data_IF_043522785693
#
_entry.id   IF_043522785693
#
_cell.length_a   1.000
_cell.length_b   1.000
_cell.length_c   1.000
_cell.angle_alpha   90.00
_cell.angle_beta   90.00
_cell.angle_gamma   90.00
#
_symmetry.space_group_name_H-M   'P 1'
#
loop_
_entity.id
_entity.type
_entity.pdbx_description
1 polymer ?
#
# COMPACT_ATOMS: atom_id res chain seq x y z
N UNK A 1 -25.43 -62.77 -6.79
CA UNK A 1 -25.94 -61.70 -7.58
C UNK A 1 -26.20 -60.64 -6.08
N UNK A 2 -26.48 -60.77 -5.27
CA UNK A 2 -26.94 -60.13 -3.64
C UNK A 2 -26.00 -58.86 -3.86
N UNK A 3 -24.73 -59.41 -4.02
CA UNK A 3 -24.07 -58.35 -4.17
C UNK A 3 -23.72 -57.58 -4.98
N UNK A 4 -24.08 -57.33 -5.90
CA UNK A 4 -24.31 -56.97 -7.13
C UNK A 4 -25.25 -55.92 -7.41
N UNK A 5 -26.70 -56.80 -6.89
CA UNK A 5 -28.02 -56.14 -6.28
C UNK A 5 -27.32 -54.84 -5.86
N UNK A 6 -27.19 -54.95 -4.36
CA UNK A 6 -26.70 -53.88 -3.39
C UNK A 6 -25.83 -52.81 -4.10
N UNK A 7 -24.57 -53.34 -4.91
CA UNK A 7 -23.95 -52.03 -5.44
C UNK A 7 -24.62 -51.44 -6.63
N UNK A 8 -25.37 -52.14 -6.97
CA UNK A 8 -26.10 -51.59 -8.47
C UNK A 8 -27.44 -50.17 -8.04
N UNK A 9 -27.83 -50.87 -6.40
CA UNK A 9 -28.64 -50.39 -5.67
C UNK A 9 -27.70 -48.45 -5.20
N UNK A 10 -26.86 -48.91 -4.49
CA UNK A 10 -26.34 -48.19 -4.10
C UNK A 10 -25.63 -46.88 -5.71
N UNK A 11 -25.63 -47.00 -6.12
CA UNK A 11 -25.01 -46.63 -7.36
C UNK A 11 -26.18 -45.93 -8.18
N UNK A 12 -27.13 -46.27 -8.47
CA UNK A 12 -28.33 -46.09 -8.07
C UNK A 12 -28.95 -44.19 -7.29
N UNK A 13 -28.66 -44.83 -6.34
CA UNK A 13 -29.04 -43.71 -5.03
C UNK A 13 -27.94 -42.70 -5.17
N UNK A 14 -26.88 -42.99 -5.33
CA UNK A 14 -26.19 -41.50 -6.06
C UNK A 14 -26.19 -40.91 -6.93
N UNK A 15 -26.85 -41.83 -8.15
CA UNK A 15 -26.93 -40.58 -9.88
C UNK A 15 -28.02 -40.12 -9.04
N UNK A 16 -29.34 -40.07 -8.48
CA UNK A 16 -30.63 -39.64 -7.64
C UNK A 16 -30.39 -38.45 -7.31
N UNK A 17 -29.17 -38.55 -6.50
CA UNK A 17 -28.82 -37.27 -5.07
C UNK A 17 -27.04 -37.16 -5.83
N UNK A 18 -27.21 -36.97 -6.94
CA UNK A 18 -25.55 -36.11 -7.17
C UNK A 18 -24.81 -35.16 -6.89
N UNK A 19 -25.81 -34.50 -6.42
CA UNK A 19 -25.49 -32.74 -6.20
C UNK A 19 -24.84 -33.73 -4.56
N UNK A 20 -25.92 -34.12 -3.61
CA UNK A 20 -25.37 -34.07 -2.66
C UNK A 20 -24.26 -35.46 -2.18
N UNK A 21 -23.73 -36.08 -2.97
CA UNK A 21 -22.98 -37.27 -3.03
C UNK A 21 -21.73 -36.17 -3.16
N UNK A 22 -21.81 -35.51 -4.56
CA UNK A 22 -20.32 -34.52 -4.75
C UNK A 22 -19.87 -33.61 -3.68
N UNK A 23 -20.39 -32.80 -2.88
CA UNK A 23 -20.54 -32.23 -1.83
C UNK A 23 -19.96 -32.95 -0.67
N UNK A 24 -20.22 -34.38 -0.08
CA UNK A 24 -19.93 -35.17 0.69
C UNK A 24 -18.87 -35.72 -0.07
N UNK A 25 -18.47 -36.00 -1.02
CA UNK A 25 -16.98 -36.17 -1.66
C UNK A 25 -15.78 -35.50 -1.69
N UNK A 26 -16.37 -33.54 -2.16
CA UNK A 26 -15.26 -33.13 -2.20
C UNK A 26 -15.28 -32.69 -0.34
N UNK A 27 -16.22 -32.45 0.69
CA UNK A 27 -16.11 -32.50 2.32
C UNK A 27 -14.96 -33.67 2.76
N UNK A 28 -15.15 -34.53 1.85
CA UNK A 28 -13.71 -35.68 2.87
C UNK A 28 -12.78 -35.53 2.12
N UNK A 29 -12.54 -35.11 0.73
CA UNK A 29 -11.50 -34.52 0.26
C UNK A 29 -10.87 -33.20 1.10
N UNK A 30 -11.49 -32.50 1.08
CA UNK A 30 -11.12 -31.29 1.89
C UNK A 30 -10.37 -31.69 3.68
N UNK A 31 -11.38 -32.92 3.92
CA UNK A 31 -11.12 -33.48 5.41
C UNK A 31 -9.26 -34.25 5.29
N UNK A 32 -9.59 -34.32 4.22
CA UNK A 32 -8.31 -35.69 4.13
C UNK A 32 -6.99 -35.50 3.67
N UNK A 33 -6.88 -34.29 2.83
CA UNK A 33 -5.84 -33.98 1.92
C UNK A 33 -5.94 -32.25 1.77
N UNK A 34 -6.53 -31.71 2.82
CA UNK A 34 -6.75 -30.11 2.91
C UNK A 34 -5.88 -29.28 3.70
N UNK A 35 -5.45 -29.69 4.63
CA UNK A 35 -4.25 -29.39 5.63
C UNK A 35 -2.96 -28.55 4.19
N UNK A 36 -2.45 -27.51 4.64
CA UNK A 36 -1.59 -26.96 3.94
C UNK A 36 -2.40 -26.93 2.30
N UNK A 37 -3.28 -26.85 1.85
CA UNK A 37 -3.55 -26.76 0.59
C UNK A 37 -4.18 -25.46 0.63
N UNK A 38 -4.34 -24.92 1.69
CA UNK A 38 -5.46 -23.67 1.62
C UNK A 38 -5.75 -23.02 0.46
N UNK A 39 -6.89 -22.36 -0.18
CA UNK A 39 -6.52 -21.46 -1.28
C UNK A 39 -6.07 -20.16 -1.30
N UNK A 40 -5.08 -19.65 -1.80
CA UNK A 40 -4.46 -18.65 -1.66
C UNK A 40 -4.71 -17.56 -2.83
N UNK A 41 -5.85 -17.99 -3.85
CA UNK A 41 -6.74 -16.91 -4.56
C UNK A 41 -7.94 -17.16 -4.26
N UNK A 42 -7.84 -15.65 -4.23
CA UNK A 42 -9.43 -15.05 -4.69
C UNK A 42 -10.21 -15.16 -5.94
N UNK A 43 -11.26 -15.43 -6.44
CA UNK A 43 -12.45 -15.48 -7.07
C UNK A 43 -12.89 -14.12 -7.32
N UNK A 44 -12.88 -13.44 -8.17
CA UNK A 44 -13.00 -12.10 -8.36
C UNK A 44 -13.89 -11.72 -9.79
N UNK A 45 -15.28 -11.45 -10.11
CA UNK A 45 -15.47 -10.92 -11.26
C UNK A 45 -14.79 -10.04 -11.78
N UNK A 46 -14.39 -10.28 -13.66
CA UNK A 46 -13.86 -9.39 -13.98
C UNK A 46 -14.39 -7.58 -14.33
N UNK A 47 -15.39 -7.88 -13.70
CA UNK A 47 -16.11 -6.18 -13.32
C UNK A 47 -15.62 -5.12 -12.05
N UNK A 48 -15.10 -5.91 -10.90
CA UNK A 48 -14.35 -5.84 -9.86
C UNK A 48 -12.96 -5.28 -10.00
N UNK A 49 -12.76 -5.68 -11.07
CA UNK A 49 -11.00 -5.70 -11.11
C UNK A 49 -10.72 -4.50 -12.26
N UNK A 50 -10.02 -3.73 -11.40
CA UNK A 50 -9.31 -2.34 -11.89
C UNK A 50 -7.80 -3.09 -12.08
N UNK A 51 -7.71 -3.03 -13.31
CA UNK A 51 -6.19 -3.58 -14.08
C UNK A 51 -5.28 -2.48 -13.07
N UNK A 52 -5.26 -1.66 -12.94
CA UNK A 52 -4.02 -0.94 -12.31
C UNK A 52 -4.46 -1.49 -10.82
N UNK A 53 -4.49 -2.24 -9.88
CA UNK A 53 -4.89 -2.71 -8.57
C UNK A 53 -4.41 -3.68 -8.41
N UNK A 54 -4.39 -4.80 -9.97
CA UNK A 54 -3.69 -6.18 -9.73
C UNK A 54 -1.83 -6.23 -10.51
N UNK A 55 -1.63 -5.21 -11.80
CA UNK A 55 -0.49 -4.86 -11.41
C UNK A 55 0.74 -4.92 -11.05
N UNK A 56 1.55 -5.93 -11.18
CA UNK A 56 2.52 -5.79 -10.33
C UNK A 56 3.85 -5.03 -10.85
N UNK A 57 4.45 -3.79 -10.24
CA UNK A 57 5.25 -2.92 -10.42
C UNK A 57 6.35 -4.31 -11.20
N UNK A 58 6.98 -3.81 -12.57
CA UNK A 58 7.70 -4.63 -12.98
C UNK A 58 9.05 -3.59 -13.25
N UNK A 59 8.76 -2.76 -13.27
CA UNK A 59 9.98 -1.39 -13.80
C UNK A 59 10.03 -0.20 -12.86
N UNK A 60 11.00 -0.18 -13.50
CA UNK A 60 11.96 1.23 -12.81
C UNK A 60 11.86 2.40 -12.88
N UNK A 61 11.29 3.53 -12.09
CA UNK A 61 10.98 4.43 -12.96
C UNK A 61 12.68 5.59 -12.30
N UNK A 62 12.92 5.98 -13.22
CA UNK A 62 14.31 7.08 -13.15
C UNK A 62 13.60 8.58 -13.61
N UNK A 63 14.59 9.68 -13.33
CA UNK A 63 14.84 11.07 -13.73
C UNK A 63 15.69 11.67 -13.79
N UNK A 64 15.75 12.51 -15.10
CA UNK A 64 17.01 13.18 -15.41
C UNK A 64 16.25 14.76 -15.04
N UNK A 65 16.58 15.51 -13.51
CA UNK A 65 15.93 16.59 -13.64
C UNK A 65 16.47 17.83 -14.39
N UNK A 66 17.44 17.91 -14.69
CA UNK A 66 18.12 18.56 -15.27
C UNK A 66 17.41 18.68 -16.95
N UNK A 67 18.09 17.88 -17.34
CA UNK A 67 17.18 17.80 -18.93
C UNK A 67 16.21 17.64 -19.24
N UNK A 68 15.16 17.21 -17.96
CA UNK A 68 13.72 16.67 -18.26
C UNK A 68 13.31 15.82 -18.60
N UNK A 69 13.98 14.57 -18.86
CA UNK A 69 13.30 13.12 -18.85
C UNK A 69 13.18 12.24 -18.08
N UNK A 70 11.93 11.60 -18.10
CA UNK A 70 11.24 10.58 -17.13
C UNK A 70 10.97 9.85 -17.86
N UNK A 71 11.37 8.31 -17.38
CA UNK A 71 11.38 6.91 -18.02
C UNK A 71 11.89 5.96 -17.40
N UNK A 72 11.71 4.63 -17.84
CA UNK A 72 12.14 3.17 -17.21
C UNK A 72 13.58 2.41 -18.03
N UNK A 73 13.55 3.70 -19.08
CA UNK A 73 14.93 3.42 -19.95
C UNK A 73 16.15 4.24 -18.82
N UNK A 74 16.11 5.15 -18.50
CA UNK A 74 17.02 6.02 -18.26
C UNK A 74 18.04 5.74 -16.82
N UNK A 75 18.42 4.38 -17.13
CA UNK A 75 19.01 3.67 -15.87
C UNK A 75 19.94 4.35 -14.90
N UNK A 76 20.63 5.08 -15.68
CA UNK A 76 21.82 5.87 -15.47
C UNK A 76 21.59 7.23 -14.57
N UNK A 77 20.44 7.51 -14.69
CA UNK A 77 19.65 8.84 -13.54
C UNK A 77 19.47 8.32 -12.36
N UNK A 78 18.72 9.59 -11.42
CA UNK A 78 18.44 9.47 -10.36
C UNK A 78 17.10 8.46 -10.40
N UNK A 79 17.08 7.56 -9.42
CA UNK A 79 16.22 6.38 -9.09
C UNK A 79 14.66 7.07 -8.56
N UNK A 80 13.65 7.04 -8.88
CA UNK A 80 12.30 7.09 -8.29
C UNK A 80 12.03 6.69 -7.19
N UNK A 81 10.94 5.52 -8.02
CA UNK A 81 10.06 4.12 -7.45
C UNK A 81 10.11 3.20 -8.35
N UNK A 82 9.23 1.83 -8.33
CA UNK A 82 8.76 0.78 -8.73
C UNK A 82 7.79 1.74 -9.37
N UNK A 83 7.40 1.09 -10.32
CA UNK A 83 5.97 1.48 -11.44
C UNK A 83 5.53 -0.13 -12.30
N UNK A 84 4.61 0.41 -13.24
CA UNK A 84 4.17 -0.70 -13.84
C UNK A 84 4.31 -0.06 -15.36
N UNK A 85 4.62 -0.26 -16.47
CA UNK A 85 3.76 0.37 -18.01
C UNK A 85 2.37 0.92 -18.01
N UNK A 86 1.78 0.29 -17.09
CA UNK A 86 0.63 1.22 -17.18
C UNK A 86 -0.02 2.06 -16.01
N UNK A 87 1.00 2.55 -15.26
CA UNK A 87 0.92 3.18 -14.45
C UNK A 87 0.92 4.96 -14.52
N UNK A 88 0.50 5.90 -14.28
CA UNK A 88 0.54 6.78 -14.82
C UNK A 88 1.67 7.81 -13.60
N UNK A 89 1.91 8.76 -14.04
CA UNK A 89 3.45 9.15 -13.44
C UNK A 89 2.74 10.65 -13.43
N UNK A 90 3.13 11.84 -11.74
CA UNK A 90 2.74 13.00 -11.77
C UNK A 90 3.89 13.53 -12.08
N UNK A 91 4.15 14.74 -12.50
CA UNK A 91 5.54 15.77 -12.52
C UNK A 91 5.19 17.07 -12.34
N UNK A 92 6.18 17.39 -11.94
CA UNK A 92 6.12 19.23 -11.03
C UNK A 92 7.35 19.52 -11.33
N UNK A 93 7.54 20.60 -12.72
CA UNK A 93 8.33 21.42 -12.62
C UNK A 93 8.59 22.88 -12.03
N UNK A 94 10.07 23.29 -11.74
CA UNK A 94 10.41 24.89 -11.28
C UNK A 94 9.52 26.16 -11.92
N UNK A 95 8.86 26.08 -12.71
CA UNK A 95 8.08 27.05 -13.63
C UNK A 95 6.42 26.89 -12.71
N UNK A 96 6.39 25.92 -12.14
CA UNK A 96 4.97 26.03 -11.97
C UNK A 96 4.08 25.11 -12.21
N UNK A 97 4.48 24.75 -13.23
CA UNK A 97 3.88 23.76 -14.28
C UNK A 97 3.51 22.42 -13.85
N UNK A 98 2.72 21.44 -13.84
CA UNK A 98 2.26 20.04 -13.11
C UNK A 98 1.57 19.21 -14.75
N UNK A 99 2.15 18.07 -14.79
CA UNK A 99 1.75 17.63 -16.15
C UNK A 99 1.24 15.96 -15.27
N UNK A 100 0.31 14.53 -15.70
CA UNK A 100 0.01 13.57 -15.49
C UNK A 100 0.55 12.78 -16.80
N UNK A 101 1.28 11.70 -17.18
CA UNK A 101 0.93 11.48 -18.32
C UNK A 101 1.29 9.83 -18.22
N UNK A 102 1.24 8.70 -18.84
CA UNK A 102 1.67 7.36 -18.75
C UNK A 102 3.37 7.48 -18.67
N UNK A 103 3.62 6.20 -17.67
CA UNK A 103 4.88 5.59 -17.66
C UNK A 103 5.13 5.41 -19.47
N UNK A 104 6.58 5.69 -19.46
CA UNK A 104 7.21 5.81 -21.08
C UNK A 104 9.26 5.26 -20.82
N UNK A 105 9.49 4.16 -21.74
CA UNK A 105 10.89 4.29 -21.91
C UNK A 105 11.83 5.44 -21.40
N UNK A 106 11.91 7.02 -22.45
CA UNK A 106 12.23 7.86 -21.86
C UNK A 106 11.19 8.96 -22.80
N UNK A 107 10.58 10.14 -21.78
CA UNK A 107 9.58 11.16 -22.57
C UNK A 107 10.37 12.43 -21.62
N UNK A 108 10.44 13.43 -22.94
CA UNK A 108 10.83 14.84 -22.39
C UNK A 108 9.78 15.39 -21.33
N UNK A 109 9.51 16.20 -20.56
CA UNK A 109 8.40 16.80 -19.78
C UNK A 109 8.77 18.09 -19.72
N UNK A 110 10.37 18.72 -20.13
CA UNK A 110 10.61 20.05 -19.31
C UNK A 110 11.51 19.92 -18.52
N UNK A 111 12.55 21.23 -18.48
CA UNK A 111 13.58 20.95 -17.87
C UNK A 111 13.28 21.19 -15.88
N UNK A 112 14.47 21.29 -15.32
CA UNK A 112 13.90 21.47 -14.17
C UNK A 112 12.69 21.08 -13.47
N UNK A 113 12.94 19.54 -13.19
CA UNK A 113 11.74 18.72 -12.46
C UNK A 113 12.35 19.06 -11.00
N UNK A 114 11.31 19.37 -10.13
CA UNK A 114 11.08 19.12 -8.96
C UNK A 114 10.77 18.08 -8.10
N UNK A 115 9.55 17.47 -8.69
CA UNK A 115 9.36 16.00 -8.31
C UNK A 115 8.27 15.32 -9.14
N UNK A 116 8.55 13.82 -8.99
CA UNK A 116 8.28 12.62 -10.10
C UNK A 116 7.85 11.47 -9.13
N UNK A 117 6.23 11.19 -9.13
CA UNK A 117 6.07 10.36 -8.15
C UNK A 117 5.09 9.17 -9.25
N UNK A 118 4.84 8.05 -8.99
CA UNK A 118 3.56 7.56 -9.42
C UNK A 118 2.00 7.96 -9.25
N UNK A 119 1.07 8.38 -10.16
CA UNK A 119 -0.02 8.45 -9.64
C UNK A 119 -1.27 8.06 -9.96
N UNK A 120 -2.15 8.18 -8.42
CA UNK A 120 -3.01 7.02 -8.27
C UNK A 120 -4.69 8.55 -8.78
N UNK A 121 -5.42 7.96 -9.94
CA UNK A 121 -6.46 9.01 -10.26
C UNK A 121 -7.63 8.42 -8.81
N UNK A 122 -8.18 9.72 -8.31
CA UNK A 122 -8.97 9.87 -6.81
C UNK A 122 -8.10 9.84 -5.53
N UNK A 123 -7.09 9.72 -5.84
CA UNK A 123 -6.24 9.74 -4.44
C UNK A 123 -6.22 11.14 -3.91
N UNK A 124 -6.71 11.59 -2.41
CA UNK A 124 -7.06 12.58 -2.18
C UNK A 124 -6.61 12.90 -0.44
N UNK A 125 -5.66 11.97 -0.65
CA UNK A 125 -4.48 11.37 0.65
C UNK A 125 -3.34 12.16 0.41
N UNK A 126 -2.80 12.40 -0.34
CA UNK A 126 -1.04 12.79 -1.11
C UNK A 126 -1.40 14.39 -1.49
N UNK A 127 -0.99 15.06 -0.18
CA UNK A 127 -1.13 16.74 0.01
C UNK A 127 0.19 17.17 -0.43
N UNK A 128 0.01 18.39 -1.41
CA UNK A 128 1.19 18.76 -1.89
C UNK A 128 1.10 20.16 -1.22
N UNK A 129 2.44 20.65 -1.06
CA UNK A 129 2.64 22.19 -0.12
C UNK A 129 3.36 22.91 -1.51
N UNK A 130 3.15 24.29 -1.21
CA UNK A 130 3.87 24.79 -2.27
C UNK A 130 3.72 26.31 -2.48
N UNK A 131 4.69 27.53 -1.95
CA UNK A 131 4.90 27.87 -2.44
C UNK A 131 5.45 28.79 -3.71
N UNK A 132 5.29 30.07 -4.29
CA UNK A 132 6.00 30.04 -5.10
C UNK A 132 5.96 32.08 -5.33
N UNK A 133 6.31 32.29 -6.23
CA UNK A 133 6.34 33.99 -6.29
C UNK A 133 5.86 34.43 -7.84
N UNK A 134 4.74 35.25 -7.83
CA UNK A 134 3.81 35.54 -8.83
C UNK A 134 4.50 36.15 -9.60
N UNK A 135 5.16 36.22 -10.72
CA UNK A 135 6.21 36.55 -11.28
C UNK A 135 7.59 37.14 -11.28
N UNK A 136 8.48 37.93 -11.80
CA UNK A 136 9.63 37.42 -11.08
C UNK A 136 10.47 38.77 -10.27
N UNK A 137 9.53 39.69 -10.04
CA UNK A 137 8.77 40.33 -8.78
C UNK A 137 7.97 40.68 -7.82
N UNK A 138 6.80 39.93 -8.16
CA UNK A 138 5.88 39.86 -7.52
C UNK A 138 5.88 39.29 -5.90
N UNK A 139 4.79 39.28 -5.34
CA UNK A 139 4.18 38.83 -4.37
C UNK A 139 4.53 37.65 -3.89
N UNK A 140 5.01 36.44 -3.14
CA UNK A 140 4.70 35.10 -3.32
C UNK A 140 3.71 34.30 -2.36
N UNK A 141 3.11 33.33 -3.00
CA UNK A 141 1.63 32.68 -2.78
C UNK A 141 2.10 31.64 -2.20
N UNK A 142 0.79 30.85 -0.75
CA UNK A 142 1.48 29.67 -0.42
C UNK A 142 -0.04 28.79 -0.71
N UNK A 143 0.32 27.57 -0.84
CA UNK A 143 -0.99 26.77 -1.05
C UNK A 143 -1.37 25.36 -0.72
N UNK A 144 -1.89 24.37 -0.43
CA UNK A 144 -2.13 23.42 0.22
C UNK A 144 -3.01 22.35 -0.91
N UNK A 145 -2.72 21.63 -1.63
CA UNK A 145 -3.70 21.20 -2.62
C UNK A 145 -3.31 19.26 -2.58
N UNK A 146 -4.53 18.87 -3.47
CA UNK A 146 -4.46 17.86 -3.57
C UNK A 146 -4.85 17.37 -5.30
N UNK A 147 -4.63 16.38 -6.09
CA UNK A 147 -4.78 15.95 -7.45
C UNK A 147 -5.46 15.36 -7.56
N UNK A 148 -6.84 14.98 -7.60
CA UNK A 148 -7.43 13.76 -7.25
C UNK A 148 -8.06 13.21 -9.23
N UNK A 149 -8.08 14.42 -9.86
CA UNK A 149 -8.23 14.29 -11.35
C UNK A 149 -7.94 15.22 -12.39
N UNK A 150 -6.77 14.78 -13.70
CA UNK A 150 -6.78 15.33 -14.51
C UNK A 150 -6.86 14.63 -16.13
N UNK A 151 -6.75 15.77 -16.77
CA UNK A 151 -6.43 14.84 -18.33
C UNK A 151 -5.07 14.25 -18.26
N UNK A 152 -5.02 13.50 -19.10
CA UNK A 152 -3.90 12.97 -19.35
C UNK A 152 -2.55 13.91 -20.35
N UNK A 153 -1.35 14.09 -20.41
CA UNK A 153 -0.79 14.96 -20.92
C UNK A 153 -1.28 16.49 -21.39
N UNK A 154 -1.56 16.95 -20.07
CA UNK A 154 -2.48 18.32 -20.34
C UNK A 154 -1.38 19.07 -19.88
N UNK A 155 -1.06 19.93 -19.75
CA UNK A 155 -0.08 20.77 -18.74
C UNK A 155 -1.30 21.74 -17.96
N UNK A 156 -0.84 21.74 -17.02
CA UNK A 156 -1.40 22.37 -15.45
C UNK A 156 -0.60 23.89 -15.21
N UNK A 157 -0.73 25.02 -15.10
CA UNK A 157 -0.02 25.90 -14.24
C UNK A 157 -0.67 26.35 -13.01
N UNK A 158 0.04 25.91 -12.16
CA UNK A 158 -0.20 25.77 -11.18
C UNK A 158 -0.32 27.21 -10.16
N UNK A 159 0.14 28.05 -10.69
CA UNK A 159 0.76 29.53 -10.54
C UNK A 159 -0.33 30.41 -10.71
N UNK A 160 -0.54 31.97 -10.69
CA UNK A 160 -1.22 32.73 -11.41
C UNK A 160 -0.76 33.23 -13.04
N UNK A 161 0.09 32.34 -13.30
CA UNK A 161 -0.08 32.56 -15.08
C UNK A 161 0.82 33.72 -15.46
N UNK A 162 1.45 34.67 -14.59
CA UNK A 162 2.01 35.47 -14.89
C UNK A 162 3.34 35.11 -15.38
N UNK A 163 4.30 35.80 -16.26
CA UNK A 163 5.54 35.50 -17.05
C UNK A 163 6.13 35.74 -16.04
N UNK A 164 7.20 34.61 -15.65
CA UNK A 164 8.80 34.74 -14.69
C UNK A 164 8.29 34.03 -13.46
N UNK A 165 6.88 33.70 -13.10
CA UNK A 165 6.63 32.62 -11.69
C UNK A 165 7.24 31.58 -11.57
N UNK A 166 7.65 31.43 -10.45
CA UNK A 166 8.59 30.19 -10.09
C UNK A 166 8.07 29.48 -8.82
N UNK A 167 8.59 28.12 -8.68
CA UNK A 167 8.05 27.80 -7.54
C UNK A 167 9.52 27.76 -6.55
N UNK A 168 9.17 28.64 -5.32
CA UNK A 168 10.24 28.63 -4.11
C UNK A 168 10.35 27.73 -3.69
N UNK A 169 9.36 26.68 -3.10
CA UNK A 169 9.43 25.77 -2.37
C UNK A 169 8.32 24.46 -2.71
N UNK A 170 8.13 23.33 -3.00
CA UNK A 170 7.32 22.05 -3.25
C UNK A 170 8.00 20.86 -2.02
N UNK A 171 6.39 20.27 -1.43
CA UNK A 171 6.72 18.92 -1.20
C UNK A 171 5.59 18.38 -1.70
N UNK A 172 5.77 16.87 -1.64
CA UNK A 172 4.64 16.15 -1.50
C UNK A 172 4.61 15.43 -0.26
N UNK A 173 3.51 15.11 0.32
CA UNK A 173 3.18 14.64 1.86
C UNK A 173 2.08 13.71 1.56
N UNK A 174 2.45 12.04 1.23
CA UNK A 174 1.74 10.93 0.66
C UNK A 174 0.30 10.77 1.85
N UNK A 175 0.38 11.05 2.78
CA UNK A 175 -0.36 10.96 3.93
C UNK A 175 -0.44 12.22 4.58
N UNK A 176 -0.94 13.25 4.14
CA UNK A 176 -0.92 14.69 4.59
C UNK A 176 -0.80 15.20 5.46
N UNK A 177 0.59 14.71 5.71
CA UNK A 177 1.62 15.20 6.31
C UNK A 177 1.93 16.66 6.76
N UNK A 178 1.93 17.49 7.55
CA UNK A 178 2.23 19.04 7.05
C UNK A 178 4.14 19.19 7.60
N UNK A 179 3.89 20.44 7.53
CA UNK A 179 4.92 20.86 7.47
C UNK A 179 5.20 22.43 7.75
N UNK A 180 6.60 22.81 8.83
CA UNK A 180 6.97 23.46 9.00
C UNK A 180 8.14 24.35 8.48
N UNK A 181 8.20 25.50 7.56
CA UNK A 181 9.21 25.77 6.85
C UNK A 181 9.62 27.60 7.33
N UNK A 182 10.56 27.86 7.30
CA UNK A 182 11.51 28.89 7.64
C UNK A 182 11.38 29.65 6.67
N UNK A 183 10.71 31.02 6.18
CA UNK A 183 10.87 32.19 5.18
C UNK A 183 12.32 32.63 5.32
N UNK A 184 12.93 33.09 4.19
CA UNK A 184 14.10 33.92 4.56
C UNK A 184 13.83 35.58 3.71
N UNK A 185 13.41 36.80 3.78
CA UNK A 185 12.88 37.48 2.97
C UNK A 185 14.27 38.19 2.39
N UNK A 186 14.23 38.69 1.32
CA UNK A 186 15.36 39.91 1.03
C UNK A 186 15.73 40.76 1.81
N UNK A 187 16.60 41.54 2.36
CA UNK A 187 16.84 42.71 2.94
C UNK A 187 16.09 44.49 1.92
N UNK A 188 15.53 44.82 2.68
CA UNK A 188 14.91 45.86 2.25
C UNK A 188 15.45 46.68 3.40
N UNK A 189 15.31 48.76 3.18
CA UNK A 189 15.81 49.53 3.99
C UNK A 189 13.67 49.33 4.66
N UNK A 190 14.02 49.58 5.91
CA UNK A 190 12.74 49.49 6.55
C UNK A 190 11.68 48.22 7.18
N UNK A 191 13.22 46.79 6.41
CA UNK A 191 12.22 45.88 6.85
C UNK A 191 12.31 45.23 8.02
N UNK A 192 11.84 45.18 9.18
CA UNK A 192 12.07 45.05 10.14
C UNK A 192 12.36 43.14 10.68
N UNK A 193 11.90 42.45 9.85
CA UNK A 193 11.30 41.08 10.03
C UNK A 193 11.51 40.75 9.04
N UNK A 194 13.14 39.93 8.66
CA UNK A 194 13.89 38.96 7.62
C UNK A 194 13.51 37.49 7.75
N UNK A 195 13.26 36.59 9.17
CA UNK A 195 12.59 35.54 8.90
C UNK A 195 11.55 35.29 9.29
N UNK A 196 10.91 34.33 9.44
CA UNK A 196 9.51 34.05 10.06
C UNK A 196 9.35 33.01 9.81
N UNK A 197 8.79 31.88 10.66
CA UNK A 197 8.12 30.80 10.16
C UNK A 197 6.60 30.26 9.63
N UNK A 198 6.70 29.45 8.83
CA UNK A 198 5.09 29.55 8.60
C UNK A 198 5.09 27.25 8.55
N UNK A 199 3.46 27.49 9.11
CA UNK A 199 2.92 26.45 9.47
C UNK A 199 1.79 26.28 8.67
N UNK A 200 2.03 24.90 7.62
CA UNK A 200 0.94 24.85 6.50
C UNK A 200 0.19 24.18 7.27
N UNK A 201 -0.21 23.82 8.62
CA UNK A 201 -1.49 23.44 8.86
C UNK A 201 -2.54 24.28 8.87
N UNK A 202 -2.00 26.07 8.78
CA UNK A 202 -3.02 26.88 9.05
C UNK A 202 -3.79 27.03 7.59
N UNK A 203 -3.27 25.84 7.07
CA UNK A 203 -4.27 26.36 5.52
C UNK A 203 -4.81 24.77 5.20
N UNK A 204 -6.28 25.31 4.57
CA UNK A 204 -6.99 24.20 3.90
C UNK A 204 -6.67 23.89 2.75
N UNK A 205 -6.83 22.46 3.05
CA UNK A 205 -6.39 21.75 1.76
C UNK A 205 -7.48 21.84 0.69
N UNK A 206 -7.25 22.38 -0.33
CA UNK A 206 -7.91 23.01 -1.63
C UNK A 206 -8.03 22.38 -3.16
N UNK A 207 -8.18 22.48 -4.05
CA UNK A 207 -7.88 22.13 -5.33
C UNK A 207 -6.52 22.50 -5.73
N UNK A 208 -6.20 21.85 -7.12
CA UNK A 208 -4.74 22.53 -7.34
C UNK A 208 -5.03 24.22 -8.00
N UNK A 209 -6.23 24.15 -8.78
CA UNK A 209 -6.48 25.23 -8.71
C UNK A 209 -6.43 26.46 -8.38
N UNK A 210 -6.42 26.52 -7.20
CA UNK A 210 -6.66 27.53 -6.11
C UNK A 210 -5.44 27.96 -6.23
N UNK A 211 -5.38 29.35 -6.36
CA UNK A 211 -4.58 30.22 -6.17
C UNK A 211 -3.36 30.58 -5.15
N UNK A 212 -4.22 30.46 -3.68
CA UNK A 212 -3.16 30.39 -2.70
C UNK A 212 -3.67 31.56 -1.77
N UNK A 213 -2.90 31.42 -0.66
CA UNK A 213 -2.66 32.97 0.02
C UNK A 213 -1.71 33.43 0.27
N UNK A 214 -1.53 35.14 0.15
CA UNK A 214 -0.37 35.77 0.27
C UNK A 214 0.18 35.66 1.14
N UNK A 215 1.79 34.77 0.88
CA UNK A 215 3.05 34.57 2.17
C UNK A 215 3.37 35.61 2.66
N UNK A 216 3.88 36.65 1.34
CA UNK A 216 4.84 37.65 1.58
C UNK A 216 4.66 38.68 0.28
N UNK A 217 4.33 39.89 0.57
CA UNK A 217 4.55 41.15 -0.50
C UNK A 217 5.93 41.21 -0.79
N UNK A 218 6.98 41.26 0.41
CA UNK A 218 8.64 41.42 0.16
C UNK A 218 8.84 39.70 -0.28
N UNK A 219 10.22 39.97 -1.45
CA UNK A 219 10.50 39.46 -2.12
C UNK A 219 11.16 38.01 -1.04
N UNK A 220 11.13 36.65 -1.60
CA UNK A 220 12.01 36.03 -0.39
C UNK A 220 12.87 35.60 -0.93
N UNK A 221 14.27 35.34 -0.57
CA UNK A 221 15.15 35.11 -0.57
C UNK A 221 15.58 33.74 -0.61
N UNK A 222 15.11 32.59 0.69
CA UNK A 222 15.23 31.57 0.56
C UNK A 222 14.17 30.63 1.53
N UNK A 223 13.97 29.34 0.95
CA UNK A 223 12.87 28.87 1.73
C UNK A 223 13.15 27.77 2.43
N UNK A 224 13.26 27.07 3.75
CA UNK A 224 14.17 26.21 4.12
C UNK A 224 13.06 25.35 4.62
N UNK A 225 12.84 23.57 5.10
CA UNK A 225 12.02 23.01 5.64
C UNK A 225 12.64 23.10 6.75
N UNK A 226 12.06 23.14 8.17
CA UNK A 226 12.47 23.55 9.42
C UNK A 226 11.80 22.23 10.24
N UNK A 227 10.99 21.16 10.07
CA UNK A 227 10.06 20.54 11.00
C UNK A 227 9.09 20.12 10.10
N UNK A 228 8.92 18.36 10.13
CA UNK A 228 7.73 17.73 9.86
C UNK A 228 6.51 17.39 10.38
N UNK A 229 5.96 17.61 10.45
CA UNK A 229 4.58 17.58 11.19
C UNK A 229 3.73 16.19 11.18
N UNK A 230 3.16 15.60 11.75
CA UNK A 230 1.90 14.99 11.58
C UNK A 230 1.27 14.76 10.10
N UNK A 231 0.16 13.82 9.95
CA UNK A 231 -0.93 13.43 9.10
C UNK A 231 -2.33 14.85 9.74
N UNK A 232 -2.65 15.06 8.62
CA UNK A 232 -3.38 16.38 8.97
C UNK A 232 -5.27 15.90 8.49
N UNK A 233 -5.05 14.34 7.95
CA UNK A 233 -5.75 13.84 7.75
C UNK A 233 -6.98 12.90 8.83
N UNK A 234 -8.13 12.45 8.21
CA UNK A 234 -8.44 11.25 9.35
C UNK A 234 -8.45 9.87 8.84
N UNK A 235 -7.82 9.52 10.25
CA UNK A 235 -7.20 7.54 9.95
C UNK A 235 -8.04 7.47 9.13
N UNK A 236 -7.21 6.04 8.50
CA UNK A 236 -7.80 5.07 7.76
C UNK A 236 -7.42 3.90 7.82
N UNK A 237 -8.72 3.05 7.35
CA UNK A 237 -8.50 1.59 7.91
C UNK A 237 -7.85 0.80 6.76
N UNK A 238 -6.68 -0.02 7.09
CA UNK A 238 -5.32 -0.98 6.57
C UNK A 238 -5.94 -2.33 6.67
N UNK A 239 -5.20 -2.95 5.55
CA UNK A 239 -5.29 -4.65 5.15
C UNK A 239 -3.99 -4.75 5.24
N UNK A 240 -3.34 -5.87 5.07
CA UNK A 240 -2.59 -6.67 4.86
C UNK A 240 -2.44 -7.87 3.43
N UNK A 241 -2.16 -8.16 2.50
CA UNK A 241 -2.83 -9.35 1.54
C UNK A 241 -1.48 -9.94 2.07
N UNK A 242 -2.05 -10.83 2.51
CA UNK A 242 -0.83 -11.66 2.30
C UNK A 242 -0.08 -13.00 1.56
N UNK A 243 -0.48 -12.76 0.38
CA UNK A 243 -0.53 -12.97 -0.93
C UNK A 243 0.77 -12.02 -1.24
N UNK A 244 0.36 -11.31 -1.95
CA UNK A 244 1.31 -10.08 -2.36
C UNK A 244 2.36 -9.48 -1.12
N UNK A 245 2.15 -9.68 -0.14
CA UNK A 245 2.94 -8.78 1.04
C UNK A 245 2.69 -7.24 0.92
N UNK A 246 1.88 -6.57 0.81
CA UNK A 246 1.49 -5.55 0.52
C UNK A 246 0.38 -4.93 1.10
N UNK A 247 0.38 -3.72 2.21
CA UNK A 247 -1.02 -3.18 2.35
C UNK A 247 -1.80 -2.70 1.31
N UNK A 248 -2.87 -2.69 2.08
CA UNK A 248 -3.73 -1.97 1.26
C UNK A 248 -5.08 -1.18 2.06
N UNK A 249 -6.11 -0.48 1.14
CA UNK A 249 -7.17 0.03 1.94
C UNK A 249 -8.37 -0.57 1.40
N UNK A 250 -8.59 -1.49 0.21
CA UNK A 250 -9.69 -1.78 -0.42
C UNK A 250 -9.98 -3.42 0.56
N UNK A 251 -10.07 -3.33 1.55
CA UNK A 251 -10.34 -5.08 2.27
C UNK A 251 -9.92 -5.85 1.95
N UNK A 252 -8.48 -5.99 1.56
CA UNK A 252 -7.88 -7.37 1.09
C UNK A 252 -7.25 -7.76 1.80
N UNK A 253 -7.50 -9.02 2.65
CA UNK A 253 -6.89 -9.53 3.44
C UNK A 253 -7.03 -9.48 5.07
N UNK A 254 -5.80 -9.64 5.77
CA UNK A 254 -6.38 -9.38 7.45
C UNK A 254 -6.33 -7.96 7.69
N UNK A 255 -7.32 -7.45 8.39
CA UNK A 255 -7.31 -5.81 9.01
C UNK A 255 -6.21 -5.79 10.65
N UNK A 256 -5.23 -4.65 9.96
CA UNK A 256 -4.63 -4.53 11.00
C UNK A 256 -4.89 -3.16 11.86
N UNK A 257 -6.04 -2.94 11.57
CA UNK A 257 -6.69 -1.61 12.30
C UNK A 257 -7.20 -0.36 11.76
N UNK A 258 -6.98 0.75 12.23
CA UNK A 258 -7.34 2.12 12.08
C UNK A 258 -5.67 2.76 12.07
N UNK A 259 -5.44 3.63 10.63
CA UNK A 259 -4.41 3.87 10.71
C UNK A 259 -4.22 5.47 10.97
N UNK A 260 -3.81 6.74 12.01
CA UNK A 260 -3.81 8.04 11.53
C UNK A 260 -2.71 8.21 11.29
N UNK A 261 -2.03 9.57 11.58
CA UNK A 261 -0.98 10.31 10.51
C UNK A 261 0.51 9.97 11.82
N UNK A 262 0.52 9.01 12.93
CA UNK A 262 1.65 8.87 14.58
C UNK A 262 1.77 7.35 13.94
N UNK A 263 0.88 6.49 13.57
CA UNK A 263 0.90 4.81 13.71
C UNK A 263 1.02 4.81 13.10
N UNK A 264 1.75 3.43 13.39
CA UNK A 264 3.32 2.69 13.24
C UNK A 264 2.84 1.34 12.94
N UNK A 265 3.11 0.67 12.09
CA UNK A 265 3.45 -0.70 11.54
C UNK A 265 5.03 -1.51 12.69
N UNK A 266 4.37 -2.41 13.37
CA UNK A 266 5.51 -3.15 14.42
C UNK A 266 5.88 -4.50 13.06
N UNK A 267 6.88 -4.60 13.09
CA UNK A 267 7.48 -5.34 11.96
C UNK A 267 8.39 -6.58 12.85
N UNK A 268 8.21 -7.94 12.69
CA UNK A 268 8.57 -8.80 13.25
C UNK A 268 9.34 -9.46 12.37
N UNK A 269 10.82 -10.18 12.63
CA UNK A 269 11.58 -10.76 11.43
C UNK A 269 11.73 -12.22 11.78
N UNK A 270 11.61 -13.53 11.32
CA UNK A 270 12.14 -14.71 12.00
C UNK A 270 13.41 -15.10 12.73
N UNK A 271 14.57 -14.08 11.93
CA UNK A 271 15.70 -13.85 12.33
C UNK A 271 16.34 -12.95 13.54
N UNK A 272 14.36 -12.67 14.31
CA UNK A 272 14.91 -12.29 15.68
C UNK A 272 14.88 -10.80 15.79
N UNK A 273 14.81 -10.29 14.67
CA UNK A 273 14.70 -8.51 14.93
C UNK A 273 13.29 -7.70 14.77
N UNK A 274 12.95 -6.57 15.13
CA UNK A 274 11.85 -5.60 15.00
C UNK A 274 12.55 -4.38 14.44
N UNK A 275 11.50 -3.81 14.00
CA UNK A 275 11.42 -2.19 13.58
C UNK A 275 10.14 -1.74 13.33
N UNK A 276 10.09 -0.77 13.39
CA UNK A 276 8.79 0.34 13.25
C UNK A 276 8.71 0.68 11.77
N UNK A 277 7.85 0.78 11.13
CA UNK A 277 7.44 0.91 10.06
C UNK A 277 6.57 2.68 10.11
N UNK A 278 6.44 3.09 9.16
CA UNK A 278 5.00 3.78 8.42
C UNK A 278 4.26 2.95 7.40
N UNK A 279 2.48 3.31 8.02
CA UNK A 279 1.57 2.26 7.28
C UNK A 279 1.96 2.97 5.61
N UNK A 280 2.72 3.13 5.11
CA UNK A 280 3.03 3.32 3.62
C UNK A 280 2.66 2.23 2.88
N UNK A 281 1.44 2.17 1.86
CA UNK A 281 0.97 1.28 1.15
C UNK A 281 1.71 0.87 -0.30
N UNK A 282 3.03 1.50 -0.65
CA UNK A 282 4.45 1.66 -1.71
C UNK A 282 4.76 0.32 -0.91
N UNK A 283 5.23 -0.10 0.41
CA UNK A 283 6.05 -1.08 0.84
C UNK A 283 5.66 -2.39 0.48
N UNK A 284 6.69 -3.54 0.41
CA UNK A 284 6.55 -4.70 -0.03
C UNK A 284 7.23 -5.85 1.32
N UNK A 285 6.92 -6.10 1.56
CA UNK A 285 7.26 -6.76 2.90
C UNK A 285 7.27 -8.25 3.12
N UNK A 286 9.09 -8.45 3.40
CA UNK A 286 9.45 -9.74 2.80
C UNK A 286 8.80 -11.43 3.59
N UNK A 287 9.24 -12.19 2.95
CA UNK A 287 9.19 -13.18 3.34
C UNK A 287 9.58 -13.36 4.65
N UNK A 288 10.65 -12.97 5.40
CA UNK A 288 11.14 -13.37 6.70
C UNK A 288 10.36 -12.55 7.78
N UNK A 289 9.18 -11.57 7.38
CA UNK A 289 8.37 -10.82 7.91
C UNK A 289 7.12 -11.79 8.44
N UNK A 290 7.44 -12.10 9.76
CA UNK A 290 6.47 -13.33 10.52
C UNK A 290 5.11 -12.60 11.11
N UNK A 291 5.62 -11.08 11.62
CA UNK A 291 4.50 -9.84 12.49
C UNK A 291 4.45 -9.18 11.52
N UNK A 292 3.52 -8.63 11.15
CA UNK A 292 2.94 -7.13 10.66
C UNK A 292 1.98 -6.71 11.42
N UNK A 293 1.64 -6.22 12.18
CA UNK A 293 0.90 -5.68 13.11
C UNK A 293 1.02 -4.10 13.44
N UNK A 294 -0.22 -3.51 13.80
CA UNK A 294 -0.17 -1.91 14.39
C UNK A 294 0.92 -2.15 15.50
N UNK A 295 1.44 -0.88 15.69
CA UNK A 295 2.22 -1.11 16.94
C UNK A 295 1.71 -0.06 17.90
N UNK A 296 1.69 -1.02 19.24
CA UNK A 296 0.88 -0.56 20.39
C UNK A 296 2.16 -0.63 21.67
N UNK A 297 2.40 0.67 21.67
CA UNK A 297 3.09 1.22 22.91
C UNK A 297 3.06 0.27 24.38
N UNK A 298 1.82 0.43 24.55
CA UNK A 298 1.61 -0.66 25.93
C UNK A 298 1.47 -2.07 26.02
N UNK A 299 1.56 -2.76 24.74
CA UNK A 299 1.76 -3.50 24.34
C UNK A 299 3.17 -4.59 24.55
N UNK A 300 3.00 -5.57 24.97
CA UNK A 300 4.47 -6.02 25.58
C UNK A 300 4.49 -7.34 24.57
N UNK A 301 5.96 -7.22 23.88
CA UNK A 301 6.00 -8.28 22.72
C UNK A 301 6.57 -9.93 24.10
N UNK A 302 6.09 -10.86 24.22
CA UNK A 302 6.49 -11.82 24.33
C UNK A 302 7.02 -12.84 23.34
N UNK A 303 8.75 -13.78 23.50
CA UNK A 303 9.25 -14.33 22.64
C UNK A 303 9.61 -15.34 23.35
N UNK A 304 9.53 -16.51 22.94
CA UNK A 304 10.33 -17.98 22.96
C UNK A 304 11.53 -18.07 21.88
N UNK A 305 12.59 -18.53 22.04
CA UNK A 305 13.47 -18.38 20.99
C UNK A 305 14.83 -19.39 22.00
N UNK A 306 15.49 -20.54 21.01
CA UNK A 306 16.57 -21.07 21.13
C UNK A 306 17.73 -20.10 21.42
N UNK A 307 18.65 -20.24 22.52
CA UNK A 307 20.02 -19.48 22.65
C UNK A 307 20.79 -20.64 22.31
N UNK A 308 21.48 -20.27 21.16
CA UNK A 308 22.78 -21.14 20.55
C UNK A 308 23.78 -20.82 21.46
N UNK A 309 24.26 -19.48 22.23
CA UNK A 309 25.31 -19.37 22.78
C UNK A 309 25.11 -20.42 24.38
N UNK A 310 23.86 -20.44 24.62
CA UNK A 310 23.46 -21.07 26.22
C UNK A 310 22.74 -22.23 25.93
N UNK A 311 22.67 -23.10 24.67
CA UNK A 311 22.25 -24.17 24.28
C UNK A 311 21.00 -24.35 24.85
N UNK A 312 19.86 -22.99 25.34
CA UNK A 312 19.03 -23.38 25.84
C UNK A 312 17.42 -22.89 25.57
N UNK A 313 16.54 -23.12 25.61
CA UNK A 313 15.55 -22.71 25.20
C UNK A 313 15.03 -21.36 26.43
N UNK A 314 14.48 -20.34 25.60
CA UNK A 314 14.67 -18.88 26.23
C UNK A 314 13.19 -18.17 26.28
N UNK A 315 12.85 -17.61 27.62
CA UNK A 315 11.18 -16.68 27.49
C UNK A 315 12.00 -15.64 27.55
N UNK A 316 11.23 -14.82 26.82
CA UNK A 316 11.43 -12.72 27.33
C UNK A 316 10.54 -12.23 26.33
N UNK A 317 9.81 -11.54 27.91
CA UNK A 317 9.04 -10.30 27.23
C UNK A 317 9.22 -8.59 27.61
N UNK A 318 9.01 -7.74 26.88
CA UNK A 318 9.68 -6.75 26.57
C UNK A 318 8.40 -5.76 25.58
N UNK A 319 8.57 -4.07 26.51
CA UNK A 319 7.83 -3.60 25.16
C UNK A 319 8.61 -3.04 24.26
N UNK A 320 8.23 -2.86 22.79
CA UNK A 320 9.05 -2.82 22.07
C UNK A 320 9.02 -1.06 21.83
N UNK A 321 10.31 -1.04 21.62
CA UNK A 321 10.89 0.60 21.82
C UNK A 321 10.70 1.25 20.59
N UNK A 322 10.71 2.48 20.46
CA UNK A 322 10.47 3.15 18.71
C UNK A 322 12.06 2.65 18.36
N UNK A 323 12.01 2.43 17.47
CA UNK A 323 12.92 2.44 16.35
C UNK A 323 12.77 2.01 14.99
N UNK A 324 13.38 2.81 13.66
CA UNK A 324 13.26 2.73 12.81
C UNK A 324 14.45 1.59 12.12
N UNK A 325 15.48 1.44 12.87
CA UNK A 325 16.03 0.65 12.48
C UNK A 325 16.19 -1.05 13.42
N UNK A 326 16.52 -2.24 12.28
CA UNK A 326 16.40 -3.48 13.49
C UNK A 326 17.12 -3.02 14.38
N UNK A 327 16.72 -3.99 15.58
CA UNK A 327 16.44 -3.96 16.68
C UNK A 327 16.70 -5.19 17.17
N UNK A 328 17.81 -6.17 16.97
CA UNK A 328 18.03 -7.46 17.94
C UNK A 328 17.01 -7.89 19.00
N UNK A 329 16.28 -8.83 19.47
CA UNK A 329 16.08 -9.23 20.51
C UNK A 329 16.29 -10.66 20.58
N UNK A 330 16.90 -11.67 20.20
CA UNK A 330 17.42 -12.71 20.67
C UNK A 330 18.97 -12.36 20.59
N UNK A 331 19.83 -13.83 20.87
CA UNK A 331 21.61 -13.99 20.90
C UNK A 331 21.88 -13.82 19.64
N UNK A 332 22.71 -13.08 19.21
CA UNK A 332 23.24 -13.33 18.23
C UNK A 332 24.13 -13.89 18.09
N UNK A 333 24.05 -15.60 17.88
CA UNK A 333 24.41 -16.88 17.49
C UNK A 333 23.97 -17.95 16.37
N UNK A 334 24.80 -18.28 15.06
CA UNK A 334 24.65 -19.17 14.15
C UNK A 334 23.40 -19.59 14.58
N UNK A 335 23.56 -21.02 15.51
CA UNK A 335 22.63 -21.79 16.08
C UNK A 335 21.01 -20.94 16.55
N UNK A 336 21.39 -19.67 17.24
CA UNK A 336 19.86 -18.88 17.61
C UNK A 336 19.01 -19.14 16.34
N UNK A 337 17.41 -19.17 17.39
CA UNK A 337 16.56 -19.69 16.58
C UNK A 337 15.27 -18.92 17.16
N UNK A 338 14.35 -17.60 16.48
CA UNK A 338 12.45 -17.34 16.97
C UNK A 338 12.16 -18.90 17.07
N UNK A 339 10.97 -19.15 17.96
CA UNK A 339 10.69 -20.21 18.03
C UNK A 339 9.40 -19.86 18.05
N UNK A 340 8.57 -18.37 18.53
CA UNK A 340 7.61 -18.12 18.65
C UNK A 340 7.47 -16.49 19.08
N UNK A 341 6.93 -15.52 18.65
CA UNK A 341 6.88 -14.14 19.41
C UNK A 341 5.41 -14.39 18.64
N UNK A 342 4.64 -13.09 19.94
CA UNK A 342 3.15 -12.50 19.79
C UNK A 342 3.28 -11.39 20.53
N UNK A 343 2.62 -10.84 20.08
CA UNK A 343 2.20 -9.16 21.31
C UNK A 343 0.28 -8.99 21.90
N UNK A 344 0.37 -10.85 21.77
CA UNK A 344 -1.21 -11.38 22.67
C UNK A 344 -0.76 -10.27 24.10
N UNK A 345 -1.62 -10.37 24.93
CA UNK A 345 -1.80 -9.31 26.32
C UNK A 345 -1.36 -10.88 27.58
N UNK A 346 -2.21 -11.90 26.99
CA UNK A 346 -2.08 -13.23 28.07
C UNK A 346 -1.91 -14.21 26.57
N UNK A 347 -0.72 -14.55 26.53
CA UNK A 347 -0.20 -15.06 25.88
C UNK A 347 -0.07 -16.39 26.37
N UNK A 348 -0.74 -18.23 25.98
CA UNK A 348 -0.80 -19.58 26.05
C UNK A 348 -0.16 -19.92 25.26
N UNK A 349 1.02 -20.42 26.00
CA UNK A 349 1.78 -21.19 24.93
C UNK A 349 1.65 -22.93 25.19
N UNK A 350 1.23 -24.08 24.05
CA UNK A 350 1.12 -25.35 24.32
C UNK A 350 2.55 -25.56 23.80
N UNK A 351 3.30 -26.57 24.73
CA UNK A 351 4.02 -27.35 23.85
C UNK A 351 4.05 -28.74 23.96
N UNK A 352 3.88 -29.28 23.13
CA UNK A 352 4.09 -30.79 22.75
C UNK A 352 5.46 -31.84 22.38
N UNK A 353 5.87 -33.10 23.23
CA UNK A 353 7.26 -33.12 22.76
C UNK A 353 6.87 -34.70 22.20
N UNK A 354 8.23 -35.26 22.28
CA UNK A 354 7.89 -36.37 21.31
C UNK A 354 7.89 -37.58 22.56
N UNK A 355 6.81 -38.01 22.78
CA UNK A 355 6.43 -39.08 23.79
C UNK A 355 7.60 -39.96 23.71
N UNK A 356 8.26 -40.90 22.57
CA UNK A 356 9.40 -41.81 22.08
C UNK A 356 10.46 -41.14 22.94
N UNK A 357 11.11 -39.93 22.87
CA UNK A 357 12.33 -39.69 22.83
C UNK A 357 12.62 -38.75 24.55
N UNK A 358 11.10 -38.18 25.32
CA UNK A 358 11.47 -36.94 26.12
C UNK A 358 10.86 -37.70 27.37
N UNK A 359 9.64 -38.42 27.46
CA UNK A 359 9.11 -39.03 28.16
C UNK A 359 8.06 -37.92 28.80
N UNK A 360 8.39 -36.86 28.76
CA UNK A 360 7.52 -35.54 28.54
C UNK A 360 6.25 -35.73 28.42
N UNK A 361 5.07 -34.98 28.95
CA UNK A 361 3.62 -34.90 28.60
C UNK A 361 3.77 -33.31 28.33
N UNK A 362 3.16 -33.03 27.35
CA UNK A 362 2.25 -31.83 27.15
C UNK A 362 1.97 -30.92 28.13
N UNK A 363 2.42 -29.65 27.78
CA UNK A 363 2.42 -28.78 28.77
C UNK A 363 1.94 -27.58 28.08
N UNK A 364 0.79 -26.47 29.20
CA UNK A 364 0.38 -25.41 28.78
C UNK A 364 1.25 -23.94 29.54
N UNK A 365 1.32 -23.23 29.15
CA UNK A 365 2.02 -21.94 29.66
C UNK A 365 1.54 -21.04 29.84
N UNK A 366 1.52 -20.07 30.86
CA UNK A 366 0.64 -18.60 30.44
C UNK A 366 1.90 -18.24 30.77
N UNK A 367 2.39 -17.16 29.44
CA UNK A 367 3.76 -16.36 29.52
C UNK A 367 3.61 -15.10 30.69
N UNK A 368 2.32 -14.41 30.82
CA UNK A 368 2.53 -13.16 31.69
C UNK A 368 2.67 -14.14 33.12
N UNK A 369 2.34 -15.31 33.50
CA UNK A 369 2.86 -15.64 35.08
C UNK A 369 4.38 -16.28 35.19
N UNK A 370 4.49 -16.83 33.87
CA UNK A 370 6.01 -17.36 33.97
C UNK A 370 7.39 -16.01 33.75
N UNK A 371 6.98 -14.72 33.24
CA UNK A 371 8.09 -13.43 33.28
C UNK A 371 7.45 -12.38 32.98
N UNK A 372 7.73 -11.57 34.16
CA UNK A 372 7.50 -9.91 33.99
C UNK A 372 8.49 -8.90 32.65
N UNK A 373 7.55 -7.97 32.44
CA UNK A 373 8.12 -7.00 31.12
C UNK A 373 9.29 -7.07 31.38
N UNK A 374 10.65 -6.83 30.62
CA UNK A 374 11.85 -5.95 31.04
C UNK A 374 12.32 -5.43 29.86
N UNK A 375 13.37 -5.04 29.78
CA UNK A 375 14.12 -4.43 28.43
C UNK A 375 14.12 -5.20 26.91
N UNK A 376 14.44 -4.45 26.00
CA UNK A 376 14.78 -5.89 25.29
C UNK A 376 15.95 -6.15 25.28
N UNK A 377 17.10 -5.52 25.68
CA UNK A 377 18.25 -6.11 26.01
C UNK A 377 18.61 -6.74 27.01
N UNK A 378 17.61 -7.16 27.76
CA UNK A 378 17.70 -8.34 29.17
C UNK A 378 17.91 -9.62 28.31
N UNK A 379 18.47 -10.63 29.23
CA UNK A 379 18.58 -11.52 29.05
C UNK A 379 17.19 -12.14 29.72
N UNK A 380 16.29 -13.36 28.76
CA UNK A 380 15.47 -13.99 28.87
C UNK A 380 15.33 -14.76 30.09
N UNK A 381 14.66 -15.26 30.64
CA UNK A 381 14.59 -16.84 31.80
C UNK A 381 14.70 -17.86 30.84
N UNK A 382 15.32 -19.26 31.47
CA UNK A 382 15.05 -20.36 30.97
C UNK A 382 13.79 -20.94 30.73
N UNK A 383 13.04 -21.50 29.38
CA UNK A 383 11.58 -21.84 29.48
C UNK A 383 11.48 -23.36 30.33
N UNK A 384 12.35 -24.14 28.71
CA UNK A 384 11.93 -25.62 28.99
C UNK A 384 13.10 -26.28 29.02
N UNK A 385 13.55 -27.36 29.23
CA UNK A 385 14.65 -28.77 29.45
C UNK A 385 14.53 -29.25 27.95
N UNK A 386 13.60 -29.67 27.90
CA UNK A 386 13.37 -30.93 26.86
C UNK A 386 13.28 -30.10 25.61
N UNK A 387 13.88 -30.94 24.37
CA UNK A 387 13.65 -30.76 22.91
C UNK A 387 12.32 -30.72 22.62
N UNK A 388 11.38 -29.51 22.44
CA UNK A 388 9.86 -29.52 22.17
C UNK A 388 10.01 -30.10 20.48
N UNK A 389 8.53 -31.41 20.42
CA UNK A 389 8.17 -31.40 18.98
C UNK A 389 7.31 -30.16 18.28
N UNK A 390 6.80 -29.99 18.88
CA UNK A 390 6.02 -28.29 18.51
C UNK A 390 5.58 -27.52 19.45
N UNK A 391 5.40 -26.37 19.07
CA UNK A 391 5.06 -25.01 20.06
C UNK A 391 3.98 -24.18 19.07
N UNK A 392 3.48 -23.98 19.99
CA UNK A 392 2.19 -23.25 19.49
C UNK A 392 1.42 -22.23 20.37
N UNK A 393 1.12 -21.27 20.18
CA UNK A 393 0.04 -20.15 20.69
C UNK A 393 -1.34 -20.53 20.86
N UNK A 394 -2.16 -20.96 22.06
CA UNK A 394 -3.21 -20.96 22.21
C UNK A 394 -3.51 -19.92 21.81
N UNK A 395 -4.92 -19.35 20.96
CA UNK A 395 -5.24 -18.06 20.68
C UNK A 395 -6.54 -18.13 22.00
N UNK A 396 -7.12 -17.41 22.57
CA UNK A 396 -7.59 -17.20 23.24
C UNK A 396 -8.84 -17.12 22.55
N UNK A 397 -9.99 -17.67 23.01
CA UNK A 397 -11.74 -17.83 22.10
C UNK A 397 -11.90 -15.90 21.98
N UNK A 398 -11.87 -15.47 20.64
CA UNK A 398 -12.19 -14.16 20.54
C UNK A 398 -13.38 -13.62 21.12
N UNK A 399 -13.49 -13.25 22.10
CA UNK A 399 -14.91 -12.85 22.49
C UNK A 399 -14.96 -11.57 21.77
N UNK A 400 -16.21 -11.30 20.60
CA UNK A 400 -16.25 -10.58 19.94
C UNK A 400 -16.44 -9.03 20.66
N UNK A 401 -15.49 -8.51 21.08
CA UNK A 401 -15.40 -7.05 21.19
C UNK A 401 -16.58 -6.41 20.19
N UNK A 402 -17.70 -6.68 20.33
CA UNK A 402 -18.89 -5.76 20.00
C UNK A 402 -18.41 -4.37 20.21
N UNK A 403 -17.93 -3.59 18.26
CA UNK A 403 -17.91 -2.35 18.58
C UNK A 403 -19.04 -1.60 18.61
N UNK A 404 -19.07 -0.86 20.06
CA UNK A 404 -19.60 0.40 20.24
C UNK A 404 -19.77 1.08 19.10
N UNK A 405 -20.53 0.66 18.28
CA UNK A 405 -21.27 2.13 17.33
C UNK A 405 -22.29 2.43 18.10
N UNK A 406 -21.01 3.56 18.50
CA UNK A 406 -21.89 5.38 19.15
C UNK A 406 -22.30 5.87 17.51
N UNK A 407 -23.12 5.24 17.16
CA UNK A 407 -24.40 6.38 16.34
C UNK A 407 -25.04 7.09 17.44
N UNK A 408 -23.77 8.36 17.17
CA UNK A 408 -24.16 9.09 17.05
C UNK A 408 -25.72 10.25 16.53
N UNK A 409 -26.98 9.85 16.82
CA UNK A 409 -27.72 10.52 16.71
C UNK A 409 -28.15 12.06 16.60
N UNK A 410 -27.30 12.41 15.93
CA UNK A 410 -27.53 13.66 16.49
C UNK A 410 -28.89 14.56 15.95
N UNK A 411 -29.49 14.73 16.78
CA UNK A 411 -31.18 15.24 16.96
C UNK A 411 -31.00 16.92 16.57
N UNK A 412 -31.03 17.37 15.32
CA UNK A 412 -31.21 18.38 14.64
C UNK A 412 -32.37 19.09 15.34
N UNK A 413 -32.91 19.67 16.62
CA UNK A 413 -34.14 20.75 16.05
C UNK A 413 -33.48 21.97 16.64
N UNK A 414 -33.93 22.84 15.59
CA UNK A 414 -34.65 24.10 15.79
C UNK A 414 -33.58 25.46 15.66
N UNK A 415 -34.05 25.94 14.80
CA UNK A 415 -33.34 27.49 14.66
C UNK A 415 -33.02 28.20 13.71
N UNK A 416 -34.04 28.71 12.79
CA UNK A 416 -34.18 29.71 11.73
C UNK A 416 -33.22 31.08 12.08
N UNK A 417 -32.92 31.47 11.25
CA UNK A 417 -32.77 33.05 10.94
C UNK A 417 -31.76 33.18 9.30
N UNK A 418 -33.03 33.46 8.65
CA UNK A 418 -32.83 34.36 7.21
C UNK A 418 -31.80 35.61 7.25
N UNK A 419 -30.77 35.69 6.38
CA UNK A 419 -30.69 37.10 5.41
C UNK A 419 -29.72 36.42 4.55
N UNK A 420 -30.07 37.10 3.38
CA UNK A 420 -29.36 37.42 2.52
C UNK A 420 -28.63 36.63 1.07
N UNK A 421 -29.40 36.81 0.31
CA UNK A 421 -28.76 36.01 -0.88
C UNK A 421 -28.38 37.51 -2.05
N UNK A 422 -27.55 37.26 -1.82
CA UNK A 422 -26.72 38.08 -3.14
C UNK A 422 -26.84 37.37 -4.35
N UNK A 423 -27.40 37.60 -5.67
CA UNK A 423 -27.34 37.14 -6.74
C UNK A 423 -25.86 37.35 -7.73
N UNK A 424 -25.10 36.35 -7.82
CA UNK A 424 -24.36 36.37 -9.20
C UNK A 424 -24.78 35.83 -10.16
N UNK A 425 -24.57 36.74 -11.29
CA UNK A 425 -25.44 36.81 -12.39
C UNK A 425 -24.86 34.81 -13.15
N UNK A 426 -25.32 34.34 -13.69
CA UNK A 426 -25.00 33.37 -14.57
C UNK A 426 -24.84 33.88 -16.13
N UNK A 427 -23.72 34.10 -16.58
CA UNK A 427 -23.10 34.09 -18.14
C UNK A 427 -23.93 33.05 -18.78
N UNK A 428 -24.68 33.01 -19.63
CA UNK A 428 -24.99 32.14 -20.76
C UNK A 428 -24.10 31.62 -21.77
N UNK A 429 -23.50 30.46 -21.72
CA UNK A 429 -22.55 30.30 -22.88
C UNK A 429 -23.82 29.43 -23.69
N UNK A 430 -24.01 30.26 -25.42
CA UNK A 430 -24.67 29.34 -26.50
C UNK A 430 -24.44 27.94 -26.18
N UNK A 431 -25.88 27.32 -26.52
CA UNK A 431 -25.80 26.14 -26.68
C UNK A 431 -26.92 25.84 -28.20
N UNK A 432 -25.88 25.74 -28.89
CA UNK A 432 -25.97 25.25 -30.57
C UNK A 432 -26.77 24.10 -30.34
N UNK A 433 -28.40 23.90 -30.36
CA UNK A 433 -28.83 22.89 -31.02
C UNK A 433 -29.10 22.30 -32.12
N UNK A 434 -28.31 20.78 -31.77
CA UNK A 434 -28.21 19.72 -33.04
C UNK A 434 -28.79 19.36 -33.27
N UNK A 435 -30.09 19.46 -33.62
CA UNK A 435 -31.86 18.59 -34.17
C UNK A 435 -30.96 16.56 -34.37
N UNK A 436 -31.36 15.96 -33.39
CA UNK A 436 -31.79 14.91 -34.44
C UNK A 436 -32.84 14.22 -35.08
N UNK A 437 -32.96 14.07 -36.41
CA UNK A 437 -33.82 13.55 -36.98
C UNK A 437 -34.42 12.25 -36.84
N UNK A 438 -35.26 11.52 -36.33
CA UNK A 438 -36.15 10.57 -36.22
C UNK A 438 -36.07 9.70 -37.82
N UNK A 439 -35.51 8.82 -38.27
CA UNK A 439 -36.10 7.92 -39.22
C UNK A 439 -35.55 6.61 -39.00
N UNK A 440 -36.05 5.60 -38.86
CA UNK A 440 -36.32 4.14 -39.26
C UNK A 440 -34.94 3.35 -38.79
N UNK A 441 -35.99 1.97 -37.90
CA UNK A 441 -35.58 0.80 -37.63
C UNK A 441 -35.79 0.11 -38.70
N UNK A 442 -34.57 -0.65 -38.65
CA UNK A 442 -33.51 -1.49 -40.20
C UNK A 442 -32.58 -2.53 -39.30
N UNK A 443 -33.31 -3.73 -38.60
CA UNK A 443 -32.76 -5.08 -38.51
C UNK A 443 -32.05 -5.41 -38.91
N UNK A 444 -30.71 -5.59 -38.59
CA UNK A 444 -29.10 -6.23 -39.36
C UNK A 444 -29.02 -7.69 -38.82
N UNK A 445 -29.88 -8.45 -39.27
CA UNK A 445 -28.92 -10.39 -38.70
C UNK A 445 -28.17 -9.81 -39.30
N UNK A 446 -27.16 -10.34 -38.62
CA UNK A 446 -25.89 -10.66 -39.42
C UNK A 446 -25.66 -12.12 -39.13
N UNK A 447 -25.68 -13.18 -40.82
CA UNK A 447 -25.78 -14.42 -40.66
C UNK A 447 -24.25 -14.95 -40.78
N UNK A 448 -23.42 -15.91 -39.95
CA UNK A 448 -22.61 -16.26 -39.83
C UNK A 448 -22.01 -17.63 -40.83
N UNK A 449 -22.03 -17.46 -42.64
CA UNK A 449 -21.54 -18.15 -43.13
C UNK A 449 -20.37 -18.99 -43.28
N UNK A 450 -19.79 -19.92 -42.40
CA UNK A 450 -18.27 -20.43 -42.52
C UNK A 450 -18.26 -21.90 -43.63
N UNK A 451 -17.57 -20.69 -44.80
CA UNK A 451 -17.36 -21.83 -45.56
C UNK A 451 -16.00 -22.37 -45.85
N UNK A 452 -15.54 -23.32 -46.01
CA UNK A 452 -13.84 -24.10 -45.82
C UNK A 452 -13.31 -23.98 -47.22
N UNK A 453 -11.97 -23.26 -47.38
CA UNK A 453 -11.56 -22.79 -48.86
C UNK A 453 -10.42 -23.53 -48.58
N UNK A 454 -10.18 -24.47 -49.33
CA UNK A 454 -9.39 -25.58 -49.95
C UNK A 454 -8.67 -25.11 -51.40
N UNK A 455 -7.22 -24.75 -51.24
CA UNK A 455 -6.50 -24.73 -51.98
C UNK A 455 -4.93 -25.26 -51.67
N UNK A 456 -4.83 -26.63 -52.21
CA UNK A 456 -3.21 -26.96 -52.14
C UNK A 456 -2.60 -25.93 -53.13
N UNK A 457 -1.12 -25.88 -52.44
CA UNK A 457 -0.25 -25.36 -53.60
C UNK A 457 0.67 -26.50 -53.08
N UNK A 458 1.59 -27.17 -53.93
CA UNK A 458 2.86 -28.10 -54.34
C UNK A 458 4.24 -27.88 -53.56
N UNK A 459 5.07 -28.73 -52.72
CA UNK A 459 6.08 -28.96 -52.39
C UNK A 459 7.02 -28.69 -53.70
N UNK A 460 7.76 -28.27 -53.37
CA UNK A 460 9.41 -28.44 -53.78
C UNK A 460 10.26 -28.63 -52.41
N UNK A 461 11.10 -30.49 -52.76
CA UNK A 461 11.92 -30.79 -52.24
C UNK A 461 13.30 -30.57 -52.55
N UNK A 462 13.94 -29.74 -51.96
CA UNK A 462 15.87 -29.70 -52.28
C UNK A 462 16.42 -30.28 -50.57
N UNK A 463 17.14 -31.21 -51.21
CA UNK A 463 18.16 -32.12 -50.09
C UNK A 463 19.04 -31.77 -49.77
N UNK A 464 20.00 -32.12 -49.13
CA UNK A 464 20.26 -31.30 -48.26
C UNK A 464 22.23 -31.44 -47.69
N UNK A 465 23.16 -30.35 -46.94
CA UNK A 465 24.19 -30.64 -46.92
C UNK A 465 24.15 -30.32 -45.00
N UNK A 466 25.46 -31.14 -44.70
CA UNK A 466 25.77 -31.74 -43.85
C UNK A 466 26.39 -30.77 -42.84
N UNK A 467 26.85 -30.51 -41.36
CA UNK A 467 28.09 -30.83 -40.60
C UNK A 467 28.04 -29.50 -39.61
N UNK A 468 27.99 -29.42 -38.48
CA UNK A 468 28.66 -29.50 -37.38
C UNK A 468 28.46 -29.18 -36.31
N UNK A 469 28.46 -30.26 -35.12
CA UNK A 469 28.84 -29.55 -33.65
C UNK A 469 27.86 -28.38 -32.83
N UNK A 470 27.40 -28.84 -32.16
CA UNK A 470 27.27 -27.94 -30.64
C UNK A 470 26.28 -28.10 -29.90
N UNK A 471 25.99 -28.83 -28.89
CA UNK A 471 25.55 -29.04 -27.92
C UNK A 471 24.20 -28.36 -27.07
N UNK A 472 23.25 -29.06 -26.91
CA UNK A 472 22.17 -27.97 -25.72
C UNK A 472 22.30 -28.52 -24.46
N UNK A 473 22.12 -27.35 -23.71
CA UNK A 473 22.23 -27.59 -21.97
C UNK A 473 20.81 -26.52 -22.21
N UNK A 474 20.19 -28.33 -21.35
CA UNK A 474 18.85 -27.87 -20.77
C UNK A 474 19.22 -27.94 -19.47
N UNK A 475 19.07 -26.11 -18.43
CA UNK A 475 18.37 -26.66 -16.96
C UNK A 475 17.74 -24.93 -17.19
#
# INVERSE_FOLDING_TARGET
LRKLEDQLAEVIHYLDNLTDFAIDYFKKLKKDFGDGRERKTEIRTFDTIEATKVVVANRKLYVNREEGFVGYGLKKDEYVSECSDIDEIIIFRADGVMVVSKVDSKKFFGKDILHVAVWKKGDNRTVYHMIYQDGSAGPCFVKRFNVTGVTRDKEYDLTNGKKGSRMMYFSANPNGESEVVNVKLRPRPKLKTLKFDFDFTELAIKGRGAKGNTLSKNLVSKIELKERGESTLAARKVWIDEVTRRLNVDGRGRFLGQFGGEDKLLLVSDQGFYKLAAADLALHFNDDISIIEKWRPDRPMSIIYYDGDKNRYTVKRFLVEPSTKDVTFITEHENSQLLLATTSIDPIVKVEYDKRSSGSEDEEFQLEELIGVKGVTAIGNRFITDKPKNMFLLEPEEEDEEEDSDEDEGNDEGGAALQDVEELEEEEADDESFSVDQHSEDSLEVDFDVKPSSKNAQVKKKGPASDEEGQISLF
#
